data_IF_548904949381
#
_entry.id   IF_548904949381
#
_cell.length_a   1.000
_cell.length_b   1.000
_cell.length_c   1.000
_cell.angle_alpha   90.00
_cell.angle_beta   90.00
_cell.angle_gamma   90.00
#
_symmetry.space_group_name_H-M   'P 1'
#
loop_
_entity.id
_entity.type
_entity.pdbx_description
1 polymer ?
#
# COMPACT_ATOMS: atom_id res chain seq x y z
N UNK A 1 10.15 -3.38 0.47
CA UNK A 1 9.98 -2.28 0.69
C UNK A 1 8.58 -2.03 1.30
N UNK A 2 7.91 -1.47 1.57
CA UNK A 2 6.95 -1.01 2.01
C UNK A 2 6.45 0.40 1.13
N UNK A 3 4.80 0.56 0.54
CA UNK A 3 4.48 1.72 0.09
C UNK A 3 3.03 1.82 0.10
N UNK A 4 2.51 3.03 0.36
CA UNK A 4 0.96 3.11 0.31
C UNK A 4 0.42 4.19 -0.98
N UNK A 5 -0.52 3.66 -1.44
CA UNK A 5 -1.14 3.84 -3.06
C UNK A 5 -2.72 4.52 -2.29
N UNK A 6 -2.76 5.59 -3.70
CA UNK A 6 -3.87 6.29 -3.79
C UNK A 6 -4.47 5.84 -4.72
N UNK A 7 -5.36 6.56 -5.45
CA UNK A 7 -6.32 6.96 -7.21
C UNK A 7 -5.90 8.40 -7.14
N UNK A 8 -5.53 8.97 -8.35
CA UNK A 8 -5.77 10.15 -9.02
C UNK A 8 -7.21 10.37 -9.08
N UNK A 9 -7.66 11.68 -9.69
CA UNK A 9 -8.94 12.16 -9.99
C UNK A 9 -9.30 11.11 -11.69
N UNK A 10 -7.64 11.32 -12.87
CA UNK A 10 -7.86 10.99 -13.54
C UNK A 10 -7.80 9.22 -14.00
N UNK A 11 -7.71 8.86 -12.60
CA UNK A 11 -7.71 7.20 -12.13
C UNK A 11 -6.34 6.46 -11.99
N UNK A 12 -4.87 6.88 -11.66
CA UNK A 12 -3.92 6.75 -11.85
C UNK A 12 -3.30 6.44 -10.55
N UNK A 13 -2.90 5.27 -10.46
CA UNK A 13 -2.12 4.43 -9.44
C UNK A 13 -0.95 5.71 -8.82
N UNK A 14 -0.80 6.50 -7.68
CA UNK A 14 -0.37 7.05 -6.96
C UNK A 14 0.33 6.55 -6.30
N UNK A 15 1.44 7.01 -5.33
CA UNK A 15 2.48 5.94 -4.19
C UNK A 15 2.67 7.81 -3.30
N UNK A 16 1.80 7.25 -2.44
CA UNK A 16 1.48 8.97 -1.40
C UNK A 16 0.99 7.93 0.04
N UNK A 17 0.93 8.81 0.90
CA UNK A 17 0.48 7.99 2.30
C UNK A 17 -0.70 8.52 2.75
N UNK A 18 -0.81 9.98 2.66
CA UNK A 18 -1.70 10.69 3.20
C UNK A 18 -3.00 11.03 2.00
N UNK A 19 -4.18 11.19 2.42
CA UNK A 19 -5.18 11.31 1.31
C UNK A 19 -5.08 12.52 0.84
N UNK A 20 -4.52 13.47 1.18
CA UNK A 20 -4.19 14.69 0.80
C UNK A 20 -2.37 15.07 0.73
N UNK A 21 -1.89 16.05 0.06
CA UNK A 21 -0.32 16.04 -0.62
C UNK A 21 0.08 16.78 0.53
N UNK A 22 -0.96 18.26 1.22
CA UNK A 22 -0.20 18.88 2.05
C UNK A 22 1.11 18.18 3.39
N UNK A 23 0.94 17.49 3.66
CA UNK A 23 2.08 16.73 4.92
C UNK A 23 3.45 16.92 3.95
N UNK A 24 3.57 16.09 2.97
CA UNK A 24 4.59 15.67 2.09
C UNK A 24 5.24 16.65 0.69
N UNK A 25 4.47 17.48 0.34
CA UNK A 25 4.70 18.25 -1.19
C UNK A 25 4.79 19.77 -0.23
N UNK A 26 4.35 20.71 -1.93
CA UNK A 26 4.35 22.12 -1.92
C UNK A 26 3.18 22.18 -2.19
N UNK A 27 2.45 21.07 -1.97
CA UNK A 27 0.93 21.37 -2.61
C UNK A 27 0.03 21.18 -1.67
N UNK A 28 -1.33 21.50 -2.04
CA UNK A 28 -2.73 21.33 -1.43
C UNK A 28 -3.34 20.79 -1.60
N UNK A 29 -4.51 19.82 -0.99
CA UNK A 29 -6.06 19.04 -1.31
C UNK A 29 -5.71 17.53 -1.95
N UNK A 30 -6.84 16.76 -1.63
CA UNK A 30 -6.84 15.78 -1.95
C UNK A 30 -6.61 15.05 -2.81
N UNK A 31 -5.76 13.98 -2.67
CA UNK A 31 -5.54 13.17 -4.32
C UNK A 31 -6.34 12.66 -4.91
N UNK A 32 -7.54 12.32 -4.46
CA UNK A 32 -8.31 11.98 -5.28
C UNK A 32 -8.87 13.08 -6.11
N UNK A 33 -8.63 14.60 -5.98
CA UNK A 33 -9.28 15.97 -6.60
C UNK A 33 -8.10 16.06 -7.44
N UNK A 34 -7.19 15.65 -7.50
CA UNK A 34 -5.76 16.25 -8.29
C UNK A 34 -5.70 14.89 -9.28
N UNK A 35 -5.56 15.62 -11.04
CA UNK A 35 -5.20 14.77 -12.13
C UNK A 35 -4.06 14.50 -11.46
N UNK A 36 -3.52 12.87 -12.55
CA UNK A 36 -1.59 12.89 -12.43
C UNK A 36 -1.12 14.12 -12.76
N UNK A 37 -0.94 14.55 -13.79
CA UNK A 37 -0.41 15.65 -14.40
C UNK A 37 -0.04 16.82 -13.07
N UNK A 38 -0.96 16.97 -12.35
CA UNK A 38 -1.09 18.04 -11.12
C UNK A 38 -0.34 17.85 -10.20
N UNK A 39 -0.41 16.07 -9.83
CA UNK A 39 0.26 15.31 -8.45
C UNK A 39 1.57 15.67 -8.97
N UNK A 40 1.91 15.46 -10.14
CA UNK A 40 3.24 15.04 -10.86
C UNK A 40 4.40 16.60 -11.02
N UNK A 41 3.42 17.63 -10.93
CA UNK A 41 3.72 19.06 -10.77
C UNK A 41 4.32 19.77 -9.46
N UNK A 42 4.04 18.79 -8.50
CA UNK A 42 4.31 18.71 -7.21
C UNK A 42 6.22 18.54 -6.33
N UNK A 43 6.34 19.40 -5.77
CA UNK A 43 7.33 18.82 -5.24
C UNK A 43 7.13 18.03 -3.73
N UNK A 44 7.63 16.68 -3.61
CA UNK A 44 7.29 15.96 -2.85
C UNK A 44 8.75 15.34 -1.79
N UNK A 45 9.65 16.14 -2.04
CA UNK A 45 10.77 15.78 -1.10
C UNK A 45 11.58 17.10 -0.40
N UNK A 46 11.29 17.99 -1.06
CA UNK A 46 12.08 19.52 -0.14
C UNK A 46 11.34 19.57 1.29
N UNK A 47 10.49 19.16 1.84
CA UNK A 47 9.84 19.11 3.02
C UNK A 47 10.91 18.40 3.67
N UNK A 48 11.41 17.37 3.08
CA UNK A 48 12.34 16.41 4.30
C UNK A 48 13.64 17.00 3.72
N UNK A 49 14.21 17.27 3.17
CA UNK A 49 15.85 17.73 2.93
C UNK A 49 15.62 18.52 2.00
N UNK A 50 16.14 19.76 1.08
CA UNK A 50 16.62 20.50 0.36
C UNK A 50 17.66 19.79 -0.77
N UNK A 51 18.11 18.89 -0.27
CA UNK A 51 18.78 18.03 -1.65
C UNK A 51 17.65 17.37 -2.55
N UNK A 52 16.31 16.69 -2.52
CA UNK A 52 15.18 16.42 -2.67
C UNK A 52 14.37 17.16 -3.25
N UNK A 53 14.89 18.33 -3.23
CA UNK A 53 14.26 19.25 -4.57
C UNK A 53 13.38 18.52 -5.79
N UNK A 54 12.75 18.88 -6.35
CA UNK A 54 11.94 18.51 -7.70
C UNK A 54 11.61 17.24 -7.75
N UNK A 55 12.06 16.67 -6.54
CA UNK A 55 11.48 14.86 -6.47
C UNK A 55 9.87 15.15 -6.30
N UNK A 56 9.09 14.03 -7.29
CA UNK A 56 7.68 14.27 -7.37
C UNK A 56 7.06 12.86 -6.62
N UNK A 57 5.72 12.80 -6.70
CA UNK A 57 5.05 11.97 -6.44
C UNK A 57 5.40 10.47 -7.37
N UNK A 58 5.76 9.62 -6.71
CA UNK A 58 5.52 8.79 -7.99
C UNK A 58 3.93 7.28 -8.36
N UNK A 59 3.90 7.25 -9.85
CA UNK A 59 3.13 6.29 -9.90
C UNK A 59 3.81 5.21 -9.33
N UNK A 60 2.52 3.84 -9.18
CA UNK A 60 2.78 2.26 -8.71
C UNK A 60 3.67 1.66 -9.90
N UNK A 61 3.41 2.35 -11.15
CA UNK A 61 3.79 2.11 -12.31
C UNK A 61 5.62 1.87 -12.22
N UNK A 62 5.92 3.10 -12.21
CA UNK A 62 6.86 3.74 -12.20
C UNK A 62 8.00 3.02 -11.15
N UNK A 63 7.15 3.00 -9.66
CA UNK A 63 7.82 2.05 -8.78
C UNK A 63 8.23 0.52 -9.04
N UNK A 64 7.04 0.10 -10.07
CA UNK A 64 7.63 -1.99 -10.23
C UNK A 64 8.40 -1.71 -11.35
N UNK A 65 8.44 -0.40 -12.36
CA UNK A 65 9.54 -0.52 -13.27
C UNK A 65 11.12 -0.07 -12.81
N UNK A 66 11.41 0.36 -11.99
CA UNK A 66 12.26 1.27 -11.18
C UNK A 66 12.85 -0.40 -10.31
N UNK A 67 11.98 -1.03 -9.47
CA UNK A 67 12.52 -2.12 -8.84
C UNK A 67 12.67 -3.52 -9.97
N UNK A 68 12.24 -3.79 -11.08
CA UNK A 68 12.74 -4.39 -11.93
C UNK A 68 13.84 -4.27 -12.92
N UNK A 69 14.40 -2.94 -12.78
CA UNK A 69 15.36 -2.49 -13.40
C UNK A 69 16.34 -2.42 -12.35
N UNK A 70 16.29 -2.43 -11.37
CA UNK A 70 17.23 -2.37 -10.12
C UNK A 70 17.39 -4.14 -9.59
N UNK A 71 16.91 -4.73 -10.12
CA UNK A 71 16.66 -6.25 -10.11
C UNK A 71 16.45 -6.73 -8.61
N UNK A 72 15.11 -5.98 -8.18
CA UNK A 72 15.06 -6.16 -6.86
C UNK A 72 15.02 -7.72 -6.23
N UNK A 73 15.26 -7.96 -5.22
CA UNK A 73 15.19 -9.32 -4.98
C UNK A 73 14.07 -9.51 -3.58
N UNK A 74 13.69 -8.36 -3.40
CA UNK A 74 13.16 -8.76 -2.01
C UNK A 74 11.53 -8.66 -2.15
N UNK A 75 10.61 -8.36 -0.92
CA UNK A 75 9.08 -8.41 -0.91
C UNK A 75 8.66 -6.91 -1.00
N UNK A 76 7.54 -6.57 -2.15
CA UNK A 76 7.01 -5.38 -1.93
C UNK A 76 5.79 -5.74 -1.02
N UNK A 77 5.34 -4.87 -0.04
CA UNK A 77 3.98 -4.79 0.62
C UNK A 77 3.64 -3.30 0.00
N UNK A 78 2.46 -3.44 -0.65
CA UNK A 78 1.55 -2.50 -1.53
C UNK A 78 0.43 -2.40 -0.39
N UNK A 79 0.27 -1.47 0.61
CA UNK A 79 -0.50 -0.78 1.08
C UNK A 79 -2.00 0.00 0.79
N UNK A 80 -3.50 -0.46 0.02
CA UNK A 80 -3.96 -0.35 -0.78
C UNK A 80 -5.26 1.02 0.61
N UNK A 81 -5.51 2.43 0.60
CA UNK A 81 -5.35 3.33 1.54
C UNK A 81 -7.27 3.49 0.71
N UNK A 82 -7.62 2.53 1.69
CA UNK A 82 -9.23 2.49 0.90
C UNK A 82 -10.21 2.83 2.05
N UNK A 83 -9.50 3.25 3.39
CA UNK A 83 -10.62 3.14 5.10
C UNK A 83 -10.79 4.60 5.31
N UNK A 84 -10.17 5.36 4.51
CA UNK A 84 -11.06 6.76 4.47
C UNK A 84 -11.89 7.45 2.94
N UNK A 85 -11.45 7.00 1.99
CA UNK A 85 -12.10 7.08 0.83
C UNK A 85 -12.15 5.82 0.03
N UNK A 86 -12.88 5.82 -0.23
CA UNK A 86 -13.12 4.27 -1.16
C UNK A 86 -13.23 4.53 -2.48
N UNK A 87 -12.49 3.84 -3.04
CA UNK A 87 -11.95 3.76 -4.61
C UNK A 87 -12.25 2.56 -5.16
N UNK A 88 -13.20 2.44 -6.17
CA UNK A 88 -14.20 1.53 -7.07
C UNK A 88 -12.97 0.55 -7.28
N UNK A 89 -12.09 1.12 -8.04
CA UNK A 89 -11.41 0.19 -9.02
C UNK A 89 -10.07 0.45 -9.08
N UNK A 90 -9.69 0.60 -7.30
CA UNK A 90 -8.19 0.32 -7.44
C UNK A 90 -7.74 -0.51 -7.28
N UNK A 91 -8.13 -2.10 -6.18
CA UNK A 91 -7.68 -3.11 -6.30
C UNK A 91 -7.51 -4.00 -8.14
N UNK A 92 -8.68 -3.80 -8.55
CA UNK A 92 -8.34 -4.12 -10.10
C UNK A 92 -7.49 -3.02 -10.34
N UNK A 93 -6.77 -1.97 -10.72
CA UNK A 93 -6.12 -1.21 -11.38
C UNK A 93 -4.57 -1.52 -10.59
N UNK A 94 -4.46 -1.93 -9.44
CA UNK A 94 -3.25 -2.56 -9.02
C UNK A 94 -3.02 -3.36 -8.86
N UNK A 95 -4.10 -4.58 -9.49
CA UNK A 95 -3.74 -5.56 -9.51
C UNK A 95 -3.53 -6.04 -11.35
N UNK A 96 -3.86 -5.35 -12.08
CA UNK A 96 -3.49 -5.31 -13.44
C UNK A 96 -1.60 -4.69 -13.72
N UNK A 97 -1.78 -4.01 -13.27
CA UNK A 97 -0.29 -3.06 -12.71
C UNK A 97 0.91 -4.22 -12.83
N UNK A 98 0.60 -4.71 -11.79
CA UNK A 98 0.98 -5.44 -10.62
C UNK A 98 1.16 -6.86 -12.08
N UNK A 99 0.31 -7.35 -13.03
CA UNK A 99 0.57 -8.45 -13.44
C UNK A 99 1.01 -8.22 -15.13
N UNK A 100 1.18 -6.84 -15.51
CA UNK A 100 1.72 -6.12 -16.41
C UNK A 100 3.12 -6.57 -16.25
N UNK A 101 3.89 -5.73 -15.29
CA UNK A 101 5.23 -5.85 -15.02
C UNK A 101 5.43 -7.13 -14.81
N UNK A 102 4.73 -8.31 -14.22
CA UNK A 102 5.12 -9.91 -13.86
C UNK A 102 6.09 -9.91 -13.15
N UNK A 103 6.20 -9.21 -11.92
CA UNK A 103 7.58 -9.16 -10.95
C UNK A 103 8.61 -10.34 -10.51
N UNK A 104 9.31 -10.58 -11.09
CA UNK A 104 10.54 -11.49 -10.13
C UNK A 104 10.44 -12.00 -9.18
N UNK A 105 9.88 -10.50 -7.89
CA UNK A 105 9.80 -10.64 -6.91
C UNK A 105 8.33 -10.60 -5.68
N UNK A 106 8.30 -10.86 -4.54
CA UNK A 106 6.69 -11.58 -4.20
C UNK A 106 6.37 -9.80 -3.95
N UNK A 107 5.36 -10.06 -3.67
CA UNK A 107 4.33 -9.07 -3.76
C UNK A 107 3.01 -9.55 -2.66
N UNK A 108 2.65 -8.93 -1.62
CA UNK A 108 2.31 -8.58 -0.36
C UNK A 108 1.30 -7.28 -0.47
N UNK A 109 -0.31 -7.69 -0.61
CA UNK A 109 -1.34 -6.68 -0.61
C UNK A 109 -1.76 -6.72 1.02
N UNK A 110 -2.08 -5.15 1.26
CA UNK A 110 -2.10 -4.62 2.72
C UNK A 110 -3.09 -3.89 2.73
N UNK A 111 -4.08 -3.61 3.71
CA UNK A 111 -4.82 -2.78 3.67
C UNK A 111 -5.87 -2.85 5.16
N UNK A 112 -6.29 -1.63 6.00
CA UNK A 112 -7.06 -1.60 7.21
C UNK A 112 -8.47 -1.77 6.59
N UNK A 113 -8.85 -1.84 5.69
CA UNK A 113 -10.07 -1.56 4.60
C UNK A 113 -10.09 -3.82 4.41
N UNK A 114 -11.14 -4.21 5.49
CA UNK A 114 -11.30 -5.41 5.07
C UNK A 114 -11.79 -6.21 3.50
N UNK A 115 -12.44 -5.30 3.25
CA UNK A 115 -13.54 -5.52 2.53
C UNK A 115 -12.39 -5.23 0.54
N UNK A 116 -11.76 -4.31 0.68
CA UNK A 116 -10.21 -4.50 -0.37
C UNK A 116 -9.60 -5.55 -0.07
N UNK A 117 -9.37 -6.25 0.94
CA UNK A 117 -8.28 -7.52 1.05
C UNK A 117 -9.41 -8.96 0.54
N UNK A 118 -10.22 -8.54 0.76
CA UNK A 118 -11.51 -9.51 0.07
C UNK A 118 -11.59 -9.78 -1.32
N UNK A 119 -11.53 -8.23 -2.01
CA UNK A 119 -11.37 -7.89 -3.40
C UNK A 119 -10.17 -8.48 -3.86
N UNK A 120 -9.07 -8.50 -3.98
CA UNK A 120 -7.37 -8.39 -4.15
C UNK A 120 -7.88 -10.22 -4.04
N UNK A 121 -7.81 -11.18 -2.98
CA UNK A 121 -8.47 -12.30 -2.97
C UNK A 121 -9.86 -12.84 -4.12
N UNK A 122 -10.81 -12.49 -4.85
CA UNK A 122 -11.56 -12.72 -5.29
C UNK A 122 -11.03 -12.44 -6.85
N UNK A 123 -10.18 -10.90 -7.00
CA UNK A 123 -9.60 -11.00 -8.19
C UNK A 123 -8.57 -11.88 -8.46
N UNK A 124 -7.87 -12.80 -7.67
CA UNK A 124 -7.07 -14.00 -7.15
C UNK A 124 -6.94 -14.27 -6.17
N UNK A 125 -7.06 -15.49 -5.87
CA UNK A 125 -7.32 -16.66 -4.72
C UNK A 125 -5.69 -16.98 -4.22
N UNK A 126 -4.61 -17.08 -4.86
CA UNK A 126 -3.19 -17.02 -4.57
C UNK A 126 -2.64 -15.30 -4.48
N UNK A 127 -3.17 -14.25 -4.20
CA UNK A 127 -2.40 -12.59 -4.20
C UNK A 127 -2.27 -13.12 -2.54
N UNK A 128 -1.12 -13.12 -1.64
CA UNK A 128 -0.75 -12.57 -0.60
C UNK A 128 -1.51 -11.85 -0.01
N UNK A 129 -2.15 -11.38 1.41
CA UNK A 129 -2.44 -10.39 1.79
C UNK A 129 -2.32 -10.24 3.48
N UNK A 130 -1.76 -9.00 3.57
CA UNK A 130 -1.29 -9.29 5.15
C UNK A 130 -2.85 -7.89 5.54
N UNK A 131 -3.34 -8.12 6.81
CA UNK A 131 -4.22 -7.30 7.51
C UNK A 131 -3.38 -6.80 8.53
N UNK A 132 -3.88 -5.67 8.02
CA UNK A 132 -3.64 -3.69 9.04
C UNK A 132 -4.62 -3.82 10.14
N UNK A 133 -4.00 -3.50 11.42
CA UNK A 133 -4.87 -3.17 12.43
C UNK A 133 -4.60 -2.10 13.57
N UNK A 134 -5.16 -1.51 13.89
CA UNK A 134 -4.52 -0.30 15.25
C UNK A 134 -4.63 -0.74 16.56
N UNK A 135 -6.12 -1.51 16.60
CA UNK A 135 -5.71 -2.31 17.84
C UNK A 135 -5.82 -3.54 17.73
N UNK A 136 -5.95 -4.35 18.89
CA UNK A 136 -5.82 -6.07 19.36
C UNK A 136 -7.48 -6.72 18.61
N UNK A 137 -8.34 -5.64 18.06
CA UNK A 137 -9.79 -6.53 17.99
C UNK A 137 -9.61 -6.64 16.77
N UNK A 138 -8.45 -7.84 15.78
CA UNK A 138 -9.08 -7.92 14.15
C UNK A 138 -7.78 -8.78 13.99
N UNK A 139 -6.88 -9.40 14.65
CA UNK A 139 -6.37 -10.95 14.23
C UNK A 139 -7.00 -11.46 13.60
N UNK A 140 -7.30 -11.58 12.62
CA UNK A 140 -8.18 -12.76 12.08
C UNK A 140 -7.15 -13.38 11.41
N UNK A 141 -7.53 -14.92 11.22
CA UNK A 141 -6.97 -15.82 10.36
C UNK A 141 -7.18 -16.05 9.00
N UNK A 142 -8.64 -15.58 8.84
CA UNK A 142 -9.54 -15.63 7.52
C UNK A 142 -10.42 -14.87 7.14
N UNK A 143 -10.49 -14.20 6.05
CA UNK A 143 -11.63 -13.21 5.70
C UNK A 143 -13.05 -13.94 5.34
N UNK A 144 -13.81 -13.41 5.53
CA UNK A 144 -15.08 -14.02 5.30
C UNK A 144 -15.35 -15.39 5.75
N UNK A 145 -14.55 -15.91 6.67
CA UNK A 145 -14.52 -17.29 6.97
C UNK A 145 -13.85 -18.07 6.15
N UNK A 146 -13.59 -17.44 4.90
CA UNK A 146 -12.74 -18.54 3.29
C UNK A 146 -11.79 -18.01 3.53
N UNK A 147 -10.85 -16.89 2.86
CA UNK A 147 -9.69 -16.62 2.13
C UNK A 147 -8.55 -16.30 3.65
N UNK A 148 -7.71 -17.14 3.11
CA UNK A 148 -6.55 -17.43 4.16
C UNK A 148 -5.59 -14.98 4.18
N UNK A 149 -5.11 -14.89 5.62
CA UNK A 149 -4.61 -14.41 5.87
C UNK A 149 -3.30 -14.05 5.76
N UNK A 150 -2.48 -14.21 5.46
CA UNK A 150 -1.16 -14.44 5.19
C UNK A 150 0.12 -13.77 5.92
N UNK A 151 -0.62 -12.55 6.73
CA UNK A 151 0.40 -12.04 7.83
C UNK A 151 -0.16 -11.24 8.35
N UNK A 152 0.19 -10.76 9.66
CA UNK A 152 -0.88 -9.39 10.46
C UNK A 152 -0.06 -8.34 10.28
N UNK A 153 -0.09 -6.88 9.84
CA UNK A 153 0.83 -5.76 10.05
C UNK A 153 0.37 -5.13 11.44
N UNK A 154 0.87 -5.13 12.40
CA UNK A 154 0.60 -4.62 13.73
C UNK A 154 1.36 -3.41 14.37
N UNK A 155 0.86 -2.58 15.33
CA UNK A 155 1.78 -1.67 16.04
C UNK A 155 3.20 -2.35 16.70
N UNK A 156 3.99 -1.27 16.49
CA UNK A 156 5.27 -1.91 17.27
C UNK A 156 5.32 -2.13 18.74
N UNK A 157 4.68 -1.54 19.49
CA UNK A 157 4.58 -1.92 20.82
C UNK A 157 3.47 -3.05 21.30
N UNK A 158 2.16 -3.20 19.99
CA UNK A 158 1.69 -4.21 19.99
C UNK A 158 2.78 -5.68 20.11
N UNK A 159 3.40 -5.77 18.91
CA UNK A 159 4.36 -6.73 18.42
C UNK A 159 5.11 -7.18 19.66
N UNK A 160 5.90 -5.80 20.61
CA UNK A 160 6.91 -6.40 21.59
C UNK A 160 5.98 -6.77 22.63
N UNK A 161 5.11 -6.39 22.93
CA UNK A 161 4.34 -6.97 23.80
C UNK A 161 3.52 -8.30 24.04
N UNK A 162 3.61 -9.04 22.35
CA UNK A 162 2.83 -10.47 22.31
C UNK A 162 4.31 -10.91 21.90
N UNK A 163 4.95 -10.57 21.43
CA UNK A 163 6.74 -11.47 21.16
C UNK A 163 6.82 -11.91 23.05
N UNK A 164 6.89 -11.25 24.10
CA UNK A 164 6.87 -11.84 25.65
C UNK A 164 6.23 -12.66 25.90
N UNK A 165 5.03 -13.21 25.15
CA UNK A 165 3.70 -14.07 25.64
C UNK A 165 3.83 -15.23 24.62
N UNK A 166 5.23 -14.87 23.73
CA UNK A 166 5.17 -16.48 22.78
C UNK A 166 4.97 -16.01 21.47
N UNK A 167 5.34 -17.29 20.59
CA UNK A 167 5.24 -17.26 19.08
C UNK A 167 4.02 -16.48 18.04
N UNK A 168 3.92 -15.43 17.67
CA UNK A 168 2.74 -15.47 17.30
C UNK A 168 2.11 -16.17 16.11
N UNK A 169 0.77 -16.81 15.60
CA UNK A 169 0.37 -17.63 15.46
C UNK A 169 0.67 -17.74 13.22
N UNK A 170 0.47 -16.15 13.17
CA UNK A 170 0.92 -16.07 11.82
C UNK A 170 2.32 -14.58 11.50
N UNK A 171 2.93 -14.86 10.39
CA UNK A 171 3.75 -13.53 10.30
C UNK A 171 3.71 -12.31 10.95
N UNK A 172 4.31 -11.50 11.32
CA UNK A 172 4.52 -10.23 11.87
C UNK A 172 4.66 -9.04 10.90
N UNK A 173 4.02 -8.22 10.49
CA UNK A 173 4.58 -6.95 9.42
C UNK A 173 4.84 -5.78 10.76
N UNK A 174 5.47 -5.12 10.51
CA UNK A 174 5.66 -3.89 11.52
C UNK A 174 6.15 -3.08 10.47
#
# INVERSE_FOLDING_TARGET
IELDVHLSSDGEVVVIHDETVDRTTNGTGLVSELTLQELKSLDAGSWFDPLYSKVTIPTLKEVLDMLETEGFCGLLNIELKTDKIVYPEMSRKVYSLVQETAPAYDIVYSSFNYDTLIEMKKINDKNQVALLFKKVGRAQRRLNGKYSVEAWHVPVDWAKARLILGKPRLPLRV
#
